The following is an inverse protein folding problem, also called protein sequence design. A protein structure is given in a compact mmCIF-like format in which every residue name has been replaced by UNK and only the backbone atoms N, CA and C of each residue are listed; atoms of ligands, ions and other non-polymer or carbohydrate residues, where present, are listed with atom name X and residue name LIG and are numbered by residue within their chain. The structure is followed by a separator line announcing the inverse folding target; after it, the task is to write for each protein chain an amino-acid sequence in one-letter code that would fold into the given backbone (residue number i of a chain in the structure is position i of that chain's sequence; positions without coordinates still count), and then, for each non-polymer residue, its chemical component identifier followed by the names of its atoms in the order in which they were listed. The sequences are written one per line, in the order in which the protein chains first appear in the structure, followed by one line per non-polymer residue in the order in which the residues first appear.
data_IF_570988019274
#
_entry.id   IF_570988019274
#
_cell.length_a   1.000
_cell.length_b   1.000
_cell.length_c   1.000
_cell.angle_alpha   90.00
_cell.angle_beta   90.00
_cell.angle_gamma   90.00
#
_symmetry.space_group_name_H-M   'P 1'
#
loop_
_entity.id
_entity.type
_entity.pdbx_description
1 polymer ?
#
# COMPACT_ATOMS: atom_id res chain seq x y z
N UNK A 1 -6.97 31.83 -49.92
CA UNK A 1 -6.79 31.08 -48.58
C UNK A 1 -5.36 30.68 -47.89
N UNK A 2 -4.45 31.15 -47.27
CA UNK A 2 -3.10 30.57 -46.90
C UNK A 2 -3.27 30.49 -45.46
N UNK A 3 -2.70 28.59 -45.39
CA UNK A 3 -3.52 28.66 -43.84
C UNK A 3 -1.66 28.67 -43.19
N UNK A 4 -0.98 29.22 -42.45
CA UNK A 4 0.14 29.19 -41.61
C UNK A 4 0.08 28.80 -41.11
N UNK A 5 0.78 27.13 -41.29
CA UNK A 5 1.02 26.23 -40.35
C UNK A 5 2.64 26.53 -39.65
N UNK A 6 2.31 26.64 -38.23
CA UNK A 6 3.42 27.45 -37.07
C UNK A 6 4.51 25.57 -36.59
N UNK A 7 5.82 26.17 -37.21
CA UNK A 7 6.61 25.83 -36.85
C UNK A 7 7.05 25.95 -35.81
N UNK A 8 6.21 24.55 -34.91
CA UNK A 8 6.61 24.21 -33.17
C UNK A 8 8.78 23.90 -33.12
N UNK A 9 8.85 25.17 -32.63
CA UNK A 9 10.81 25.34 -32.47
C UNK A 9 10.91 24.02 -31.49
N UNK A 10 11.89 23.58 -32.09
CA UNK A 10 12.88 22.18 -31.39
C UNK A 10 13.16 22.41 -29.98
N UNK A 11 12.90 23.78 -29.37
CA UNK A 11 13.24 24.16 -28.23
C UNK A 11 12.37 24.16 -27.04
N UNK A 12 11.12 24.00 -27.83
CA UNK A 12 9.83 23.43 -26.92
C UNK A 12 9.95 22.04 -26.57
N UNK A 13 9.94 21.30 -27.26
CA UNK A 13 9.96 19.76 -27.69
C UNK A 13 11.00 18.90 -26.64
N UNK A 14 11.95 19.59 -26.41
CA UNK A 14 12.67 19.03 -25.58
C UNK A 14 12.88 19.37 -24.33
N UNK A 15 12.22 20.77 -24.13
CA UNK A 15 11.66 21.07 -22.52
C UNK A 15 10.45 20.25 -22.33
N UNK A 16 9.54 19.37 -22.71
CA UNK A 16 8.93 19.01 -22.46
C UNK A 16 8.83 17.46 -22.03
N UNK A 17 10.38 16.91 -23.06
CA UNK A 17 10.40 15.79 -22.80
C UNK A 17 11.19 15.60 -20.95
N UNK A 18 12.03 16.75 -20.79
CA UNK A 18 12.94 16.70 -19.62
C UNK A 18 11.70 16.85 -18.30
N UNK A 19 11.20 17.62 -18.64
CA UNK A 19 9.43 17.59 -17.68
C UNK A 19 8.63 16.52 -17.27
N UNK A 20 7.90 15.94 -18.70
CA UNK A 20 7.76 14.07 -18.34
C UNK A 20 8.75 13.26 -17.54
N UNK A 21 10.07 13.54 -18.21
CA UNK A 21 11.07 12.71 -17.12
C UNK A 21 10.95 13.38 -15.85
N UNK A 22 11.13 13.96 -15.51
CA UNK A 22 11.49 14.30 -13.97
C UNK A 22 10.24 14.64 -13.16
N UNK A 23 8.69 14.89 -13.33
CA UNK A 23 7.76 13.97 -13.20
C UNK A 23 7.82 12.71 -12.88
N UNK A 24 7.61 11.90 -14.18
CA UNK A 24 7.63 9.81 -13.48
C UNK A 24 8.85 10.05 -12.69
N UNK A 25 9.98 10.42 -12.28
CA UNK A 25 11.05 9.99 -11.36
C UNK A 25 10.58 10.20 -10.27
N UNK A 26 9.84 11.30 -9.74
CA UNK A 26 8.99 11.57 -8.45
C UNK A 26 7.89 10.98 -7.97
N UNK A 27 7.44 10.67 -9.01
CA UNK A 27 6.21 9.57 -8.64
C UNK A 27 6.36 7.93 -8.34
N UNK A 28 7.12 7.28 -8.77
CA UNK A 28 7.46 6.20 -9.57
C UNK A 28 8.46 5.91 -7.81
N UNK A 29 9.38 7.03 -7.48
CA UNK A 29 10.06 6.57 -5.97
C UNK A 29 9.08 6.82 -5.01
N UNK A 30 8.23 7.23 -4.77
CA UNK A 30 7.33 7.82 -3.80
C UNK A 30 6.50 6.19 -3.67
N UNK A 31 6.26 5.44 -4.58
CA UNK A 31 5.33 4.36 -4.43
C UNK A 31 6.49 3.38 -4.18
N UNK A 32 7.84 3.20 -4.70
CA UNK A 32 8.56 2.39 -4.14
C UNK A 32 8.54 2.05 -2.63
N UNK A 33 8.77 3.57 -1.80
CA UNK A 33 8.93 3.51 -0.54
C UNK A 33 8.22 3.00 0.64
N UNK A 34 6.52 3.53 -0.08
CA UNK A 34 5.39 2.70 0.73
C UNK A 34 5.12 1.33 0.44
N UNK A 35 6.03 0.78 -0.87
CA UNK A 35 5.69 -0.47 -0.62
C UNK A 35 6.51 -0.96 0.14
N UNK A 36 7.41 -0.10 0.59
CA UNK A 36 9.07 -1.27 1.12
C UNK A 36 9.36 -1.00 2.54
N UNK A 37 8.01 0.12 3.30
CA UNK A 37 8.18 0.40 4.49
C UNK A 37 7.71 -0.64 5.77
N UNK A 38 8.49 -0.73 6.47
CA UNK A 38 8.41 -2.31 7.94
C UNK A 38 6.88 -1.67 8.25
N UNK A 39 6.24 -3.12 8.48
CA UNK A 39 4.63 -2.89 9.00
C UNK A 39 4.52 -3.09 10.41
N UNK A 40 5.55 -1.78 10.74
CA UNK A 40 5.03 -1.43 12.48
C UNK A 40 3.33 -1.03 12.70
N UNK A 41 2.45 -2.09 12.47
CA UNK A 41 1.08 -1.27 13.19
C UNK A 41 1.49 -0.91 14.42
N UNK A 42 0.41 -0.03 14.85
CA UNK A 42 0.44 0.35 16.24
C UNK A 42 -0.74 -0.50 16.37
N UNK A 43 -0.95 -0.49 17.69
CA UNK A 43 -2.05 -1.28 18.56
C UNK A 43 -3.58 -0.38 18.34
N UNK A 44 -4.52 -0.71 18.06
CA UNK A 44 -5.23 0.26 17.82
C UNK A 44 -6.67 -0.46 18.60
N UNK A 45 -7.62 0.11 19.39
CA UNK A 45 -8.79 -0.53 20.38
C UNK A 45 -9.55 0.36 19.86
N UNK A 46 -11.11 0.12 20.20
CA UNK A 46 -12.23 0.69 20.29
C UNK A 46 -12.99 0.33 18.60
N UNK A 47 -12.83 -0.64 17.89
CA UNK A 47 -13.22 -1.10 16.62
C UNK A 47 -14.26 -2.84 17.35
N UNK A 48 -14.24 -3.01 18.75
CA UNK A 48 -14.82 -4.39 19.03
C UNK A 48 -13.86 -5.17 19.25
N UNK A 49 -14.37 -7.16 19.20
CA UNK A 49 -13.38 -7.85 19.95
C UNK A 49 -13.60 -9.15 18.46
N UNK A 50 -12.47 -9.50 17.89
CA UNK A 50 -12.84 -10.50 17.15
C UNK A 50 -12.14 -11.87 17.57
N UNK A 51 -12.90 -13.45 17.54
CA UNK A 51 -12.51 -14.44 17.83
C UNK A 51 -11.91 -15.41 17.06
N UNK A 52 -11.71 -14.77 15.91
CA UNK A 52 -11.46 -15.13 14.62
C UNK A 52 -9.75 -15.73 14.76
N UNK A 53 -10.01 -17.02 14.84
CA UNK A 53 -8.53 -17.62 15.24
C UNK A 53 -8.06 -17.91 13.67
N UNK A 54 -6.68 -18.00 13.88
CA UNK A 54 -5.70 -18.27 12.48
C UNK A 54 -4.63 -19.98 12.79
N UNK A 55 -4.03 -20.49 11.62
CA UNK A 55 -3.53 -21.34 12.39
C UNK A 55 -1.79 -20.41 12.43
N UNK A 56 -1.45 -20.01 13.67
CA UNK A 56 0.22 -19.43 13.51
C UNK A 56 0.20 -20.08 15.09
N UNK A 57 1.72 -19.55 15.16
CA UNK A 57 2.21 -19.74 16.79
C UNK A 57 3.03 -18.79 17.11
N UNK A 58 2.68 -17.84 17.02
CA UNK A 58 2.95 -15.84 16.97
C UNK A 58 1.71 -15.75 17.75
N UNK A 59 1.46 -15.80 19.05
CA UNK A 59 0.35 -14.74 19.64
C UNK A 59 0.43 -12.97 19.42
N UNK A 60 1.19 -12.47 18.91
CA UNK A 60 1.41 -11.44 18.10
C UNK A 60 1.01 -11.39 16.47
N UNK A 61 1.66 -12.23 15.93
CA UNK A 61 0.49 -12.40 14.49
C UNK A 61 -0.78 -12.37 14.87
N UNK A 62 -1.59 -13.82 15.82
CA UNK A 62 -2.83 -13.55 15.63
C UNK A 62 -3.22 -12.52 16.17
N UNK A 63 -2.65 -11.62 16.98
CA UNK A 63 -3.78 -10.77 17.45
C UNK A 63 -3.43 -9.47 16.40
N UNK A 64 -2.09 -9.32 15.65
CA UNK A 64 -2.17 -8.06 14.29
C UNK A 64 -3.21 -8.47 13.45
N UNK A 65 -3.20 -9.81 13.38
CA UNK A 65 -4.52 -10.56 12.22
C UNK A 65 -5.92 -10.23 12.78
N UNK A 66 -6.36 -10.32 13.52
CA UNK A 66 -7.96 -10.03 14.41
C UNK A 66 -7.76 -8.44 14.57
N UNK A 67 -6.73 -7.70 14.36
CA UNK A 67 -6.95 -5.95 14.28
C UNK A 67 -7.03 -5.74 12.86
N UNK A 68 -6.32 -6.48 11.93
CA UNK A 68 -6.76 -5.86 10.55
C UNK A 68 -8.01 -6.68 9.69
N UNK A 69 -8.39 -7.82 10.73
CA UNK A 69 -9.94 -8.22 9.94
C UNK A 69 -10.78 -7.17 10.68
N UNK A 70 -10.89 -6.41 12.15
CA UNK A 70 -11.55 -5.40 12.56
C UNK A 70 -11.35 -4.10 11.91
N UNK A 71 -10.37 -3.82 11.54
CA UNK A 71 -9.90 -2.09 10.88
C UNK A 71 -11.05 -2.73 9.10
N UNK A 72 -10.71 -3.99 8.85
CA UNK A 72 -11.15 -4.31 6.78
C UNK A 72 -13.00 -4.45 7.70
N UNK A 73 -13.66 -4.72 8.89
CA UNK A 73 -14.88 -4.62 8.80
C UNK A 73 -14.94 -3.10 9.26
N UNK A 74 -14.52 -2.19 9.74
CA UNK A 74 -14.30 -0.55 9.80
C UNK A 74 -14.25 -0.15 8.84
N UNK A 75 -13.83 -0.29 7.29
CA UNK A 75 -14.00 -0.08 6.26
C UNK A 75 -12.38 0.84 6.42
N UNK A 76 -10.97 0.35 7.18
CA UNK A 76 -10.31 1.53 7.00
C UNK A 76 -8.85 0.18 6.32
N UNK A 77 -9.10 0.15 5.02
CA UNK A 77 -7.88 -0.15 4.29
C UNK A 77 -7.00 -0.25 4.49
N UNK A 78 -6.63 1.02 4.90
CA UNK A 78 -4.86 1.04 4.80
C UNK A 78 -4.40 1.01 6.22
N UNK A 79 -5.11 0.96 7.38
CA UNK A 79 -5.05 0.10 8.46
C UNK A 79 -5.17 -1.43 8.79
N UNK A 80 -5.99 -1.76 8.27
CA UNK A 80 -6.07 -3.13 7.42
C UNK A 80 -4.86 -4.10 6.50
N UNK A 81 -4.08 -3.33 5.98
CA UNK A 81 -3.01 -3.76 5.43
C UNK A 81 -1.99 -3.70 6.37
N UNK A 82 -1.67 -2.85 6.54
CA UNK A 82 -0.85 -2.72 7.95
C UNK A 82 -0.52 -3.55 9.08
N UNK A 83 -1.95 -3.72 9.20
CA UNK A 83 -1.87 -4.61 10.66
C UNK A 83 -1.87 -6.48 9.98
N UNK A 84 -2.28 -6.56 8.46
CA UNK A 84 -1.97 -7.90 8.16
C UNK A 84 -0.61 -8.32 7.54
N UNK A 85 0.01 -7.00 7.21
CA UNK A 85 1.32 -7.13 7.26
C UNK A 85 2.38 -7.23 8.01
N UNK A 86 1.99 -6.61 9.26
CA UNK A 86 2.72 -6.61 10.62
C UNK A 86 2.76 -8.15 11.41
N UNK A 87 1.27 -8.57 11.11
CA UNK A 87 0.96 -10.34 11.12
C UNK A 87 1.80 -10.64 10.60
N UNK A 88 1.88 -10.81 9.32
CA UNK A 88 3.16 -11.03 8.55
C UNK A 88 4.88 -11.61 8.91
N UNK A 89 5.17 -10.54 9.31
CA UNK A 89 6.38 -10.04 9.51
C UNK A 89 6.42 -10.70 11.07
N UNK A 90 5.28 -10.56 11.94
CA UNK A 90 5.59 -12.06 12.83
C UNK A 90 5.30 -13.32 13.15
N UNK A 91 5.04 -13.44 12.05
CA UNK A 91 4.81 -15.09 11.31
C UNK A 91 5.07 -15.29 9.98
N UNK A 92 6.36 -14.87 9.07
CA UNK A 92 5.86 -15.27 7.96
C UNK A 92 5.44 -16.67 7.18
N UNK A 93 5.18 -17.71 7.97
CA UNK A 93 4.34 -19.10 7.11
C UNK A 93 2.82 -18.78 7.83
N UNK A 94 2.64 -17.94 8.01
CA UNK A 94 0.80 -17.42 8.85
C UNK A 94 0.15 -17.20 7.13
N UNK A 95 0.04 -18.30 6.60
CA UNK A 95 -1.13 -18.15 5.21
C UNK A 95 -2.24 -17.17 5.49
N UNK A 96 -2.96 -17.11 6.16
CA UNK A 96 -4.13 -16.15 6.62
C UNK A 96 -3.85 -14.59 6.81
N UNK A 97 -2.79 -14.44 7.37
CA UNK A 97 -1.87 -13.02 7.35
C UNK A 97 -1.79 -12.58 5.68
N UNK A 98 -0.76 -13.30 5.17
CA UNK A 98 -0.69 -13.07 3.32
C UNK A 98 -1.94 -12.80 3.01
N UNK A 99 -2.95 -13.96 3.40
CA UNK A 99 -4.52 -13.51 2.18
C UNK A 99 -4.84 -12.26 3.17
N UNK A 100 -4.74 -11.69 4.13
CA UNK A 100 -5.29 -10.77 4.97
C UNK A 100 -4.61 -9.58 3.86
N UNK A 101 -3.08 -9.45 3.34
CA UNK A 101 -2.97 -8.53 3.02
C UNK A 101 -3.48 -8.42 1.37
N UNK A 102 -3.70 -9.19 1.20
CA UNK A 102 -4.05 -9.73 -0.33
C UNK A 102 -5.86 -9.52 -0.68
N UNK A 103 -6.45 -9.72 0.07
CA UNK A 103 -7.96 -9.59 0.43
C UNK A 103 -8.21 -8.07 0.83
N UNK A 104 -7.50 -7.39 1.19
CA UNK A 104 -7.56 -5.79 1.37
C UNK A 104 -6.86 -5.00 0.42
N UNK A 105 -5.84 -5.81 -0.66
CA UNK A 105 -5.47 -5.01 -2.05
C UNK A 105 -6.51 -5.36 -3.17
N UNK A 106 -6.72 -5.72 -3.12
CA UNK A 106 -7.85 -6.35 -4.68
C UNK A 106 -7.08 -7.48 -5.42
#
# INVERSE_FOLDING_TARGET
MNVRISTIRRGKVLGICAVLTGIFACTVVDLHAQVKAPARAPRISGFGVSNFAISTKSASAQEFFKQGLLQAYAFNEAEAVRAFKAALEEDPDCAMCAWGVAYQLG
#
